data_IF_565346000085
#
_entry.id   IF_565346000085
#
_cell.length_a   1.000
_cell.length_b   1.000
_cell.length_c   1.000
_cell.angle_alpha   90.00
_cell.angle_beta   90.00
_cell.angle_gamma   90.00
#
_symmetry.space_group_name_H-M   'P 1'
#
loop_
_entity.id
_entity.type
_entity.pdbx_description
1 polymer ?
#
# COMPACT_ATOMS: atom_id res chain seq x y z
N UNK A 1 4.02 -9.62 -49.32
CA UNK A 1 4.86 -8.68 -48.57
C UNK A 1 5.15 -9.59 -46.93
N UNK A 2 5.80 -10.02 -46.02
CA UNK A 2 5.91 -10.68 -45.36
C UNK A 2 5.57 -10.06 -43.87
N UNK A 3 5.03 -10.45 -43.05
CA UNK A 3 5.43 -9.89 -41.47
C UNK A 3 4.92 -11.47 -40.95
N UNK A 4 6.09 -12.35 -40.39
CA UNK A 4 6.18 -13.27 -39.31
C UNK A 4 5.21 -13.17 -38.07
N UNK A 5 4.68 -14.62 -38.39
CA UNK A 5 4.06 -15.35 -36.88
C UNK A 5 5.19 -15.26 -36.15
N UNK A 6 6.26 -14.78 -35.26
CA UNK A 6 7.12 -15.51 -34.50
C UNK A 6 6.32 -16.26 -33.21
N UNK A 7 6.72 -17.70 -33.71
CA UNK A 7 6.75 -19.11 -33.48
C UNK A 7 7.93 -18.80 -32.52
N UNK A 8 7.92 -18.08 -31.19
CA UNK A 8 9.04 -18.36 -29.90
C UNK A 8 9.48 -19.17 -29.92
N UNK A 9 10.63 -19.70 -30.10
CA UNK A 9 11.43 -20.96 -29.14
C UNK A 9 10.65 -21.02 -27.93
N UNK A 10 10.34 -22.26 -27.07
CA UNK A 10 10.02 -22.76 -25.73
C UNK A 10 11.79 -21.88 -25.00
N UNK A 11 12.85 -21.83 -25.40
CA UNK A 11 13.55 -21.40 -24.50
C UNK A 11 13.83 -19.65 -24.52
N UNK A 12 13.53 -19.53 -26.15
CA UNK A 12 13.17 -17.57 -25.10
C UNK A 12 12.25 -17.14 -24.47
N UNK A 13 11.13 -17.93 -23.92
CA UNK A 13 10.23 -17.82 -23.44
C UNK A 13 10.85 -17.87 -21.73
N UNK A 14 11.38 -19.01 -22.20
CA UNK A 14 12.23 -19.30 -20.25
C UNK A 14 13.53 -17.96 -20.33
N UNK A 15 14.27 -17.61 -21.49
CA UNK A 15 15.08 -16.42 -21.37
C UNK A 15 14.57 -15.29 -20.95
N UNK A 16 13.00 -14.30 -21.53
CA UNK A 16 12.26 -13.63 -20.90
C UNK A 16 11.84 -13.93 -19.88
N UNK A 17 11.29 -14.96 -19.03
CA UNK A 17 11.72 -15.40 -17.22
C UNK A 17 12.38 -15.19 -16.73
N UNK A 18 13.49 -15.28 -17.40
CA UNK A 18 14.62 -15.27 -16.67
C UNK A 18 15.16 -14.08 -16.43
N UNK A 19 14.92 -13.07 -17.24
CA UNK A 19 15.48 -11.95 -17.60
C UNK A 19 14.59 -10.55 -16.68
N UNK A 20 13.23 -11.30 -16.80
CA UNK A 20 12.66 -10.19 -15.72
C UNK A 20 12.74 -10.81 -13.87
N UNK A 21 13.23 -11.78 -13.97
CA UNK A 21 13.96 -12.28 -12.26
C UNK A 21 14.89 -11.66 -12.09
N UNK A 22 15.22 -10.41 -12.59
CA UNK A 22 17.04 -10.84 -11.96
C UNK A 22 17.30 -9.45 -11.50
N UNK A 23 16.24 -8.72 -10.99
CA UNK A 23 16.45 -7.46 -10.34
C UNK A 23 15.63 -7.55 -8.95
N UNK A 24 14.95 -8.06 -8.70
CA UNK A 24 13.91 -8.18 -7.28
C UNK A 24 14.86 -7.56 -5.97
N UNK A 25 14.80 -6.67 -5.06
CA UNK A 25 15.28 -6.16 -4.00
C UNK A 25 14.34 -6.08 -3.14
N UNK A 26 14.29 -7.31 -2.05
CA UNK A 26 14.10 -7.58 -1.06
C UNK A 26 13.85 -5.53 0.13
N UNK A 27 12.67 -5.55 -0.07
CA UNK A 27 12.07 -3.87 1.05
C UNK A 27 11.07 -3.66 1.58
N UNK A 28 11.57 -3.92 3.06
CA UNK A 28 10.17 -3.63 3.60
C UNK A 28 9.16 -2.16 4.01
N UNK A 29 8.15 -2.10 4.00
CA UNK A 29 7.28 -0.68 4.02
C UNK A 29 6.76 -1.00 5.10
N UNK A 30 6.51 0.47 5.59
CA UNK A 30 6.44 0.97 6.83
C UNK A 30 4.43 0.80 6.81
N UNK A 31 3.96 -0.46 7.05
CA UNK A 31 2.57 -0.27 6.91
C UNK A 31 2.35 -0.49 8.72
N UNK A 32 1.10 0.76 8.81
CA UNK A 32 0.71 0.55 10.18
C UNK A 32 -1.07 0.02 9.63
N UNK A 33 -1.04 -0.90 11.03
CA UNK A 33 -2.62 -1.52 10.77
C UNK A 33 -3.41 -1.04 12.23
N UNK A 34 -4.69 -0.74 11.89
CA UNK A 34 -5.41 0.43 13.11
C UNK A 34 -7.18 -0.57 13.12
N UNK A 35 -7.48 -1.08 14.14
CA UNK A 35 -8.82 -1.63 14.17
C UNK A 35 -9.91 -0.09 14.24
N UNK A 36 -10.93 -0.12 13.74
CA UNK A 36 -12.28 1.19 13.11
C UNK A 36 -13.39 0.53 13.01
N UNK A 37 -13.79 -0.04 14.46
CA UNK A 37 -14.88 -0.27 14.57
C UNK A 37 -14.73 -1.80 14.40
N UNK A 38 -15.74 -2.09 13.24
CA UNK A 38 -15.61 -3.28 12.57
C UNK A 38 -14.62 -4.09 11.82
N UNK A 39 -13.61 -3.22 11.63
CA UNK A 39 -13.05 -3.13 9.83
C UNK A 39 -11.33 -3.15 10.64
N UNK A 40 -10.57 -3.70 9.79
CA UNK A 40 -9.09 -3.50 10.42
C UNK A 40 -8.72 -2.62 9.41
N UNK A 41 -8.26 -1.15 9.36
CA UNK A 41 -7.08 -0.27 8.12
C UNK A 41 -6.07 -0.05 8.05
N UNK A 42 -5.55 -0.53 6.90
CA UNK A 42 -3.96 -0.43 7.04
C UNK A 42 -3.56 0.61 6.25
N UNK A 43 -2.81 1.25 6.15
CA UNK A 43 -2.20 2.18 5.58
C UNK A 43 -0.31 2.34 5.96
N UNK A 44 0.06 2.43 4.15
CA UNK A 44 1.57 2.82 3.91
C UNK A 44 1.37 4.39 3.86
N UNK A 45 2.54 5.20 5.01
CA UNK A 45 2.70 6.37 4.71
C UNK A 45 3.65 6.49 4.10
N UNK A 46 4.22 6.01 3.43
CA UNK A 46 5.52 6.26 2.40
C UNK A 46 5.27 6.16 1.12
N UNK A 47 4.17 5.66 0.75
CA UNK A 47 3.46 4.93 -0.69
C UNK A 47 1.99 5.95 -0.46
N UNK A 48 1.37 6.79 0.77
CA UNK A 48 0.26 7.19 0.78
C UNK A 48 -0.47 6.42 0.16
N UNK A 49 -0.93 4.94 0.42
CA UNK A 49 -2.02 3.89 0.42
C UNK A 49 -2.64 3.90 1.45
N UNK A 50 -3.66 3.30 1.57
CA UNK A 50 -4.65 2.82 1.94
C UNK A 50 -5.58 1.59 1.81
N UNK A 51 -6.31 0.73 2.96
CA UNK A 51 -6.86 -0.59 2.46
C UNK A 51 -7.62 -0.94 3.80
N UNK A 52 -8.69 -1.77 3.73
CA UNK A 52 -9.55 -2.03 4.47
C UNK A 52 -9.58 -4.08 4.31
N UNK A 53 -9.90 -4.32 5.18
CA UNK A 53 -10.49 -5.96 5.57
C UNK A 53 -11.44 -6.14 6.94
N UNK A 54 -11.95 -7.15 6.76
CA UNK A 54 -12.86 -7.70 8.20
C UNK A 54 -11.93 -8.44 9.22
N UNK A 55 -11.18 -8.70 8.49
CA UNK A 55 -9.71 -9.82 9.38
C UNK A 55 -8.63 -9.15 9.46
N UNK A 56 -7.49 -9.51 10.18
CA UNK A 56 -5.80 -8.94 10.13
C UNK A 56 -5.37 -9.69 9.06
N UNK A 57 -5.93 -11.12 8.83
CA UNK A 57 -5.51 -11.75 7.37
C UNK A 57 -5.91 -10.90 6.05
N UNK A 58 -6.88 -10.58 6.19
CA UNK A 58 -7.66 -9.71 4.78
C UNK A 58 -6.93 -8.84 4.23
N UNK A 59 -7.24 -7.77 5.74
CA UNK A 59 -6.51 -6.59 5.57
C UNK A 59 -4.62 -6.71 4.92
N UNK A 60 -3.90 -7.66 5.03
CA UNK A 60 -2.41 -7.55 4.70
C UNK A 60 -2.22 -8.08 3.30
N UNK A 61 -3.54 -8.96 2.99
CA UNK A 61 -3.82 -9.59 1.38
C UNK A 61 -3.79 -8.43 0.82
N UNK A 62 -5.27 -7.89 1.10
CA UNK A 62 -5.54 -6.41 0.17
C UNK A 62 -4.46 -5.43 0.30
N UNK A 63 -3.70 -5.04 1.39
CA UNK A 63 -2.39 -4.18 1.10
C UNK A 63 -1.34 -4.78 0.10
N UNK A 64 -1.02 -6.41 0.19
CA UNK A 64 0.03 -6.58 -0.93
C UNK A 64 -0.52 -6.51 -2.20
N UNK A 65 -1.73 -6.88 -2.50
CA UNK A 65 -2.19 -6.53 -3.87
C UNK A 65 -1.98 -5.12 -4.17
N UNK A 66 -2.78 -4.16 -3.00
CA UNK A 66 -2.80 -2.87 -3.70
C UNK A 66 -1.36 -2.28 -3.51
N UNK A 67 0.03 -2.66 -2.87
CA UNK A 67 1.09 -2.72 -3.23
C UNK A 67 1.48 -3.06 -4.89
N UNK A 68 1.52 -4.10 -5.06
CA UNK A 68 1.65 -4.94 -6.33
C UNK A 68 0.99 -3.79 -7.47
N UNK A 69 -0.54 -3.28 -7.64
CA UNK A 69 -1.08 -2.52 -8.22
C UNK A 69 -0.41 -1.02 -8.59
N UNK A 70 0.36 -0.76 -6.92
CA UNK A 70 0.96 0.53 -7.04
C UNK A 70 2.09 0.81 -7.90
N UNK A 71 2.91 -0.37 -7.51
CA UNK A 71 4.01 0.01 -8.62
C UNK A 71 3.98 -0.53 -9.91
N UNK A 72 2.77 -1.32 -10.50
CA UNK A 72 2.49 -1.77 -12.14
C UNK A 72 1.73 -0.70 -12.52
N UNK A 73 1.50 0.49 -11.78
CA UNK A 73 0.42 1.34 -12.46
C UNK A 73 1.90 2.23 -12.97
N UNK A 74 2.30 2.72 -14.45
CA UNK A 74 2.79 3.32 -15.12
C UNK A 74 3.02 5.18 -14.70
N UNK A 75 1.79 5.86 -14.39
CA UNK A 75 1.14 6.67 -14.34
C UNK A 75 1.28 7.31 -12.94
N UNK A 76 1.41 6.29 -11.81
CA UNK A 76 1.38 7.00 -10.19
C UNK A 76 3.33 7.41 -9.90
N UNK A 77 3.33 8.40 -9.74
CA UNK A 77 4.89 8.66 -9.44
C UNK A 77 5.30 7.25 -8.07
N UNK A 78 6.86 7.06 -8.64
CA UNK A 78 6.94 6.04 -7.27
C UNK A 78 8.10 6.41 -6.79
N UNK A 79 8.47 6.26 -5.11
CA UNK A 79 9.46 6.78 -4.77
C UNK A 79 11.04 5.88 -5.40
N UNK A 80 12.05 6.70 -4.79
CA UNK A 80 13.47 5.95 -5.38
C UNK A 80 13.60 4.84 -4.42
N UNK A 81 13.91 3.62 -5.00
CA UNK A 81 14.85 2.21 -3.71
C UNK A 81 15.78 2.87 -2.77
N UNK A 82 16.35 4.17 -3.22
CA UNK A 82 17.10 4.62 -1.88
C UNK A 82 16.47 4.87 -1.05
N UNK A 83 15.26 5.83 -0.97
CA UNK A 83 14.11 6.10 0.01
C UNK A 83 13.50 5.29 0.65
N UNK A 84 13.27 4.22 -0.03
CA UNK A 84 12.17 3.08 0.45
C UNK A 84 13.12 2.18 1.67
N UNK A 85 14.45 1.98 1.02
CA UNK A 85 15.54 1.40 1.52
C UNK A 85 16.35 1.93 3.14
N UNK A 86 15.81 3.36 3.05
CA UNK A 86 16.44 4.71 3.66
C UNK A 86 15.45 4.51 5.02
N UNK A 87 13.71 4.35 4.61
CA UNK A 87 13.07 4.59 5.44
C UNK A 87 13.09 3.73 6.97
N UNK A 88 12.69 4.66 8.35
CA UNK A 88 12.81 4.08 9.41
C UNK A 88 11.28 4.92 10.01
N UNK A 89 11.14 3.61 10.72
CA UNK A 89 9.72 3.79 11.76
C UNK A 89 9.99 4.06 12.74
N UNK A 90 9.70 5.19 13.82
CA UNK A 90 9.16 5.16 15.23
C UNK A 90 8.68 5.63 15.73
N UNK A 91 8.22 4.72 16.87
CA UNK A 91 6.75 4.61 17.03
C UNK A 91 7.10 5.92 18.92
N UNK A 92 6.56 7.11 19.04
CA UNK A 92 7.09 7.56 19.80
C UNK A 92 5.61 8.58 20.32
N UNK A 93 6.11 8.75 21.97
CA UNK A 93 4.43 9.03 22.39
C UNK A 93 5.15 10.48 22.80
N UNK A 94 4.51 11.45 21.69
CA UNK A 94 4.46 12.93 21.44
C UNK A 94 3.17 13.33 22.27
N UNK A 95 3.35 13.95 23.76
CA UNK A 95 2.05 14.81 24.27
C UNK A 95 1.69 16.01 23.36
N UNK A 96 0.44 16.09 23.13
CA UNK A 96 0.05 17.46 22.66
C UNK A 96 -1.29 17.65 22.89
N UNK A 97 -1.39 19.50 23.26
CA UNK A 97 -2.85 20.10 23.78
C UNK A 97 -3.65 19.83 23.20
N UNK A 98 -5.15 19.04 22.98
CA UNK A 98 -6.09 19.50 22.03
C UNK A 98 -7.42 20.17 22.49
N UNK A 99 -7.89 21.17 22.04
CA UNK A 99 -8.71 22.02 22.12
C UNK A 99 -10.17 21.02 22.27
N UNK A 100 -11.05 20.88 22.92
CA UNK A 100 -12.27 20.53 22.70
C UNK A 100 -13.26 21.24 22.51
N UNK A 101 -13.98 21.59 21.86
CA UNK A 101 -15.05 22.14 21.50
C UNK A 101 -16.44 21.51 21.97
N UNK A 102 -17.21 21.93 22.89
CA UNK A 102 -18.41 20.90 23.39
C UNK A 102 -19.64 21.55 22.81
N UNK A 103 -19.88 20.69 22.07
CA UNK A 103 -21.31 21.38 21.44
C UNK A 103 -22.07 21.67 22.64
N UNK A 104 -23.06 22.49 22.89
CA UNK A 104 -24.05 22.48 23.42
C UNK A 104 -25.34 21.70 23.13
N UNK A 105 -25.60 20.83 23.84
CA UNK A 105 -26.96 19.90 23.63
C UNK A 105 -28.06 20.83 23.35
N UNK A 106 -28.59 21.42 22.58
CA UNK A 106 -29.58 22.01 22.45
C UNK A 106 -31.36 21.32 23.12
N UNK A 107 -31.84 21.43 24.26
CA UNK A 107 -32.89 21.02 24.27
C UNK A 107 -33.91 20.88 23.51
N UNK A 108 -34.25 19.79 22.75
CA UNK A 108 -35.78 20.35 21.96
C UNK A 108 -36.96 19.98 22.87
N UNK A 109 -37.61 20.85 23.63
CA UNK A 109 -38.85 20.67 24.02
C UNK A 109 -39.79 20.35 23.17
N UNK A 110 -40.16 19.21 23.24
CA UNK A 110 -41.52 18.38 22.72
C UNK A 110 -42.69 19.10 23.00
N UNK A 111 -43.33 19.50 22.29
CA UNK A 111 -44.65 20.01 22.01
C UNK A 111 -46.14 19.20 21.65
#
# INVERSE_FOLDING_TARGET
MYAKHLSLSPCQYELENIMEHKNTVPISLPVVVSREGKWFVAADPLLEIATQGKTEKEVRENMQDLIADYFQDPDTPKPTLKMMMSTSVSVINMPVKVGITSAKASTIKAR
#
